data_IF_289909831636
#
_entry.id   IF_289909831636
#
_cell.length_a   1.000
_cell.length_b   1.000
_cell.length_c   1.000
_cell.angle_alpha   90.00
_cell.angle_beta   90.00
_cell.angle_gamma   90.00
#
_symmetry.space_group_name_H-M   'P 1'
#
loop_
_entity.id
_entity.type
_entity.pdbx_description
1 polymer ?
#
# COMPACT_ATOMS: atom_id res chain seq x y z
N UNK A 1 14.87 38.87 -3.41
CA UNK A 1 15.08 37.64 -3.11
C UNK A 1 17.23 37.72 -2.32
N UNK A 2 17.47 37.60 -1.39
CA UNK A 2 18.77 37.17 -0.94
C UNK A 2 19.43 36.46 -1.40
N UNK A 3 20.71 36.41 -1.96
CA UNK A 3 21.36 35.06 -2.61
C UNK A 3 21.89 34.28 -1.90
N UNK A 4 21.06 33.07 -1.52
CA UNK A 4 21.39 32.03 -0.79
C UNK A 4 22.71 31.23 -0.94
N UNK A 5 23.58 31.20 -0.38
CA UNK A 5 24.89 31.24 -0.81
C UNK A 5 25.33 29.58 -0.28
N UNK A 6 24.41 28.92 1.02
CA UNK A 6 24.69 27.44 1.70
C UNK A 6 23.43 26.83 1.98
N UNK A 7 23.29 26.00 2.80
CA UNK A 7 22.26 25.25 3.31
C UNK A 7 21.93 25.40 4.53
N UNK A 8 23.25 26.36 5.57
CA UNK A 8 22.75 26.91 5.90
C UNK A 8 21.89 27.98 6.64
N UNK A 9 22.61 29.02 5.43
CA UNK A 9 22.16 30.51 4.97
C UNK A 9 20.26 30.14 4.79
N UNK A 10 20.12 29.03 4.03
CA UNK A 10 18.92 28.58 3.73
C UNK A 10 18.06 28.67 4.74
N UNK A 11 18.36 27.60 6.14
CA UNK A 11 17.46 27.47 7.19
C UNK A 11 17.45 28.80 8.02
N UNK A 12 18.41 29.24 7.82
CA UNK A 12 17.74 30.92 8.58
C UNK A 12 16.98 31.53 8.10
N UNK A 13 16.70 31.35 6.87
CA UNK A 13 15.01 32.30 5.78
C UNK A 13 14.74 31.47 5.66
N UNK A 14 14.41 30.46 6.44
CA UNK A 14 13.13 29.47 6.12
C UNK A 14 11.61 30.08 6.32
N UNK A 15 10.75 29.82 5.79
CA UNK A 15 8.75 30.06 6.62
C UNK A 15 8.99 29.81 8.00
N UNK A 16 8.66 30.86 8.14
CA UNK A 16 8.41 30.48 9.73
C UNK A 16 6.90 30.47 9.87
N UNK A 17 6.90 28.64 10.34
CA UNK A 17 5.25 28.31 11.48
C UNK A 17 4.39 28.94 11.74
N UNK A 18 3.10 28.94 11.80
CA UNK A 18 1.87 29.26 12.83
C UNK A 18 2.26 28.91 14.25
N UNK A 19 1.93 29.90 15.00
CA UNK A 19 2.10 29.54 16.12
C UNK A 19 1.29 28.37 16.78
N UNK A 20 -0.10 28.25 16.45
CA UNK A 20 -0.94 27.14 16.38
C UNK A 20 -0.28 25.32 16.17
N UNK A 21 0.68 25.65 15.29
CA UNK A 21 1.77 24.73 15.08
C UNK A 21 2.71 23.72 16.18
N UNK A 22 3.45 24.54 17.00
CA UNK A 22 3.99 24.24 18.13
C UNK A 22 2.91 24.08 19.07
N UNK A 23 2.02 24.98 19.64
CA UNK A 23 0.88 24.73 20.47
C UNK A 23 0.07 23.08 19.97
N UNK A 24 -0.11 22.39 18.75
CA UNK A 24 -0.15 21.41 18.39
C UNK A 24 0.68 20.22 18.27
N UNK A 25 1.66 20.29 18.66
CA UNK A 25 2.78 19.69 18.78
C UNK A 25 2.99 19.17 20.21
N UNK A 26 2.65 19.87 20.92
CA UNK A 26 2.51 19.79 22.52
C UNK A 26 1.29 19.16 23.57
N UNK A 27 0.55 19.64 21.90
CA UNK A 27 -0.68 18.73 22.76
C UNK A 27 -0.64 17.02 22.06
N UNK A 28 0.46 17.00 21.36
CA UNK A 28 0.91 15.16 20.92
C UNK A 28 1.33 14.72 21.92
N UNK A 29 1.83 15.10 22.95
CA UNK A 29 2.60 14.81 24.51
C UNK A 29 1.57 14.29 25.40
N UNK A 30 2.29 13.40 26.30
CA UNK A 30 1.26 13.41 27.72
C UNK A 30 1.50 14.21 28.33
N UNK A 31 0.37 14.44 28.90
CA UNK A 31 0.19 15.58 29.61
C UNK A 31 0.81 15.09 31.64
N UNK A 32 1.52 15.16 32.23
CA UNK A 32 2.00 14.71 33.38
C UNK A 32 0.77 16.12 34.87
N UNK A 33 0.59 15.34 35.37
CA UNK A 33 -0.40 15.97 36.73
C UNK A 33 0.16 15.42 37.91
N UNK A 34 0.89 16.36 38.47
CA UNK A 34 1.59 15.49 40.41
C UNK A 34 0.17 15.26 40.93
N UNK A 35 -0.36 13.83 41.02
CA UNK A 35 -1.16 13.60 42.06
C UNK A 35 -0.93 13.89 43.34
N UNK A 36 -0.09 13.86 43.92
CA UNK A 36 0.23 13.85 45.82
C UNK A 36 1.80 14.36 45.47
N UNK A 37 2.23 14.56 47.02
CA UNK A 37 3.73 14.82 47.36
C UNK A 37 4.32 13.57 47.19
N UNK A 38 4.20 12.37 47.05
CA UNK A 38 4.79 10.95 46.86
C UNK A 38 4.74 9.80 46.01
N UNK A 39 5.02 11.18 44.69
CA UNK A 39 6.11 10.74 43.92
C UNK A 39 5.04 10.01 42.64
N UNK A 40 3.63 10.46 42.55
CA UNK A 40 2.88 9.72 41.44
C UNK A 40 2.39 10.52 40.60
N UNK A 41 3.34 10.17 39.20
CA UNK A 41 2.44 11.39 38.49
C UNK A 41 1.42 10.88 37.75
N UNK A 42 0.15 11.06 37.01
CA UNK A 42 -0.83 11.00 36.45
C UNK A 42 -0.45 11.38 35.02
N UNK A 43 -0.35 10.03 33.99
CA UNK A 43 -0.30 10.75 33.04
C UNK A 43 -1.61 10.40 31.81
N UNK A 44 -1.71 11.22 30.93
CA UNK A 44 -2.58 11.57 30.00
C UNK A 44 -2.24 11.95 28.70
N UNK A 45 -2.52 11.25 27.55
CA UNK A 45 -2.12 11.58 26.39
C UNK A 45 -3.49 12.41 25.77
N UNK A 46 -3.84 13.63 25.28
CA UNK A 46 -4.78 14.24 24.80
C UNK A 46 -5.36 13.21 23.68
N UNK A 47 -4.42 12.97 22.86
CA UNK A 47 -4.70 12.03 21.44
C UNK A 47 -5.59 10.84 21.61
N UNK A 48 -5.72 10.08 23.11
CA UNK A 48 -6.45 9.12 23.43
C UNK A 48 -7.16 8.62 24.41
N UNK A 49 -7.32 9.42 25.24
CA UNK A 49 -8.11 9.90 26.51
C UNK A 49 -7.56 8.65 27.28
N UNK A 50 -6.45 8.17 27.03
CA UNK A 50 -6.00 6.97 28.10
C UNK A 50 -5.12 7.75 29.41
N UNK A 51 -5.59 7.53 30.55
CA UNK A 51 -4.58 8.10 31.71
C UNK A 51 -4.13 6.46 32.14
N UNK A 52 -2.69 6.61 32.68
CA UNK A 52 -2.39 6.20 33.23
C UNK A 52 -0.68 6.58 34.28
N UNK A 53 -1.11 5.33 35.59
CA UNK A 53 -0.18 6.00 37.31
C UNK A 53 0.90 5.65 37.07
N UNK A 54 2.01 6.45 36.83
CA UNK A 54 3.51 6.22 37.10
C UNK A 54 4.34 6.85 38.18
N UNK A 55 5.22 5.81 38.46
CA UNK A 55 5.46 5.99 39.99
C UNK A 55 7.18 6.57 39.58
N UNK A 56 7.59 7.56 40.41
CA UNK A 56 9.16 8.07 40.04
C UNK A 56 9.81 8.29 41.08
N UNK A 57 10.92 8.15 41.15
CA UNK A 57 12.09 8.18 42.72
C UNK A 57 11.90 9.64 42.42
N UNK A 58 12.01 10.13 43.99
CA UNK A 58 11.79 11.37 44.41
C UNK A 58 12.76 12.71 43.68
N UNK A 59 14.22 12.21 43.33
CA UNK A 59 14.92 12.83 42.77
C UNK A 59 14.50 13.06 41.02
N UNK A 60 13.88 11.72 40.23
CA UNK A 60 13.16 12.10 38.97
C UNK A 60 12.51 13.26 38.72
N UNK A 61 11.93 13.55 39.73
CA UNK A 61 10.52 14.36 39.72
C UNK A 61 11.15 15.82 39.35
N UNK A 62 12.45 16.42 39.73
CA UNK A 62 12.85 17.90 39.85
C UNK A 62 13.39 17.78 38.22
N UNK A 63 14.17 17.03 37.67
CA UNK A 63 14.39 16.93 36.22
C UNK A 63 14.57 15.84 35.44
N UNK A 64 13.92 15.32 34.65
CA UNK A 64 13.62 14.62 33.96
C UNK A 64 13.56 14.39 32.55
N UNK A 65 14.10 14.18 31.43
CA UNK A 65 13.56 13.89 29.90
C UNK A 65 12.60 12.73 29.67
N UNK A 66 10.96 13.47 29.20
CA UNK A 66 9.92 12.62 28.94
C UNK A 66 10.06 11.84 27.55
N UNK A 67 9.97 12.52 26.48
CA UNK A 67 9.98 11.76 24.96
C UNK A 67 10.41 12.63 23.74
N UNK A 68 10.88 12.00 22.86
CA UNK A 68 10.79 12.98 21.84
C UNK A 68 10.21 12.56 20.83
N UNK A 69 9.44 13.51 19.83
CA UNK A 69 8.91 13.27 18.68
C UNK A 69 9.07 14.16 17.80
N UNK A 70 8.59 13.08 16.26
CA UNK A 70 9.08 14.82 15.53
C UNK A 70 7.47 14.80 14.03
N UNK A 71 7.20 16.13 13.99
CA UNK A 71 6.39 16.39 13.83
C UNK A 71 6.65 17.56 12.45
N UNK A 72 5.66 17.63 11.40
CA UNK A 72 6.09 17.97 10.02
C UNK A 72 4.67 19.07 9.75
N UNK A 73 5.22 19.97 9.48
CA UNK A 73 4.33 20.95 8.56
C UNK A 73 4.85 21.30 7.18
N UNK A 74 3.84 21.43 5.92
CA UNK A 74 3.95 21.76 5.04
C UNK A 74 3.49 23.44 4.86
N UNK A 75 4.49 24.26 4.41
CA UNK A 75 4.40 25.73 4.62
C UNK A 75 4.49 26.20 2.46
N UNK A 76 3.48 27.28 2.20
CA UNK A 76 3.85 27.99 0.56
C UNK A 76 3.95 29.25 0.94
N UNK A 77 3.96 29.91 0.01
CA UNK A 77 3.97 31.04 -0.64
C UNK A 77 3.69 31.26 -2.00
N UNK A 78 3.84 31.78 -2.81
CA UNK A 78 3.79 32.32 -4.10
C UNK A 78 4.79 31.66 -4.98
N UNK A 79 5.86 31.62 -4.48
CA UNK A 79 7.40 31.54 -5.22
C UNK A 79 7.98 29.86 -4.43
N UNK A 80 7.39 30.05 -3.22
CA UNK A 80 8.33 28.61 -2.15
C UNK A 80 6.91 27.69 -1.69
N UNK A 81 7.32 26.38 -1.67
CA UNK A 81 7.17 25.54 -1.08
C UNK A 81 7.93 25.01 0.14
N UNK A 82 8.10 24.54 1.45
CA UNK A 82 8.95 24.31 2.31
C UNK A 82 8.07 23.10 2.83
N UNK A 83 8.33 21.49 3.14
CA UNK A 83 8.47 20.65 4.12
C UNK A 83 9.32 20.87 5.19
N UNK A 84 9.02 21.14 6.42
CA UNK A 84 9.76 21.28 7.61
C UNK A 84 9.24 20.21 8.61
N UNK A 85 10.24 19.50 8.69
CA UNK A 85 10.41 18.65 10.09
C UNK A 85 11.19 19.08 11.34
N UNK A 86 10.37 19.50 12.40
CA UNK A 86 10.64 19.59 13.72
C UNK A 86 10.98 18.60 14.75
N UNK A 87 11.74 18.31 15.34
CA UNK A 87 12.21 17.35 16.29
C UNK A 87 11.53 18.39 17.85
N UNK A 88 10.61 17.66 18.37
CA UNK A 88 10.06 17.91 19.97
C UNK A 88 10.58 17.64 20.66
N UNK A 89 11.06 18.31 22.28
CA UNK A 89 11.24 17.49 23.15
C UNK A 89 10.38 17.76 24.57
N UNK A 90 9.75 16.73 25.37
CA UNK A 90 9.39 17.27 26.47
C UNK A 90 10.28 16.72 27.63
N UNK A 91 10.23 17.39 28.17
CA UNK A 91 11.20 17.02 29.87
C UNK A 91 10.32 17.92 31.03
N UNK A 92 10.91 17.52 31.88
CA UNK A 92 10.32 18.40 33.23
C UNK A 92 11.48 18.85 34.19
N UNK A 93 11.52 20.22 34.41
CA UNK A 93 12.08 21.02 35.10
C UNK A 93 11.68 21.65 36.11
N UNK A 94 12.07 21.46 37.41
CA UNK A 94 11.49 21.88 38.49
C UNK A 94 10.24 22.10 39.14
N UNK A 95 9.50 20.51 38.60
CA UNK A 95 7.99 20.06 38.56
C UNK A 95 7.12 20.69 37.32
N UNK A 96 7.69 21.26 36.20
CA UNK A 96 7.02 21.62 35.47
C UNK A 96 7.32 21.24 33.89
N UNK A 97 6.09 20.81 33.40
CA UNK A 97 6.19 20.09 32.00
C UNK A 97 6.81 21.28 31.20
N UNK A 98 8.11 21.13 30.61
CA UNK A 98 8.73 21.95 29.55
C UNK A 98 8.89 21.47 28.30
N UNK A 99 9.13 21.96 27.20
CA UNK A 99 9.21 21.98 25.88
C UNK A 99 9.90 22.69 24.89
N UNK A 100 11.31 21.84 24.46
CA UNK A 100 12.12 22.85 23.66
C UNK A 100 11.77 22.02 21.76
N UNK A 101 11.96 22.87 21.30
CA UNK A 101 12.11 22.18 19.19
C UNK A 101 13.69 22.96 19.01
N UNK A 102 13.57 21.78 17.76
CA UNK A 102 14.84 22.45 16.50
C UNK A 102 14.10 21.79 15.34
N UNK A 103 14.39 22.62 14.35
CA UNK A 103 14.23 22.16 12.40
C UNK A 103 15.16 21.24 12.69
N UNK A 104 14.82 19.77 12.35
CA UNK A 104 15.52 18.70 11.92
C UNK A 104 15.87 18.71 10.29
N UNK A 105 14.97 18.68 10.11
CA UNK A 105 15.07 18.63 8.22
C UNK A 105 14.07 19.69 7.68
N UNK A 106 14.79 20.26 6.50
CA UNK A 106 13.83 21.55 5.78
C UNK A 106 14.17 20.88 4.48
N UNK A 107 13.33 20.57 3.43
CA UNK A 107 12.96 20.66 2.13
C UNK A 107 12.32 21.48 1.01
N UNK A 108 13.06 22.18 0.38
CA UNK A 108 12.43 23.59 -0.12
C UNK A 108 11.77 23.31 -1.52
N UNK A 109 11.28 23.90 -1.92
CA UNK A 109 11.07 23.78 -3.47
C UNK A 109 10.68 25.19 -3.97
N UNK A 110 11.75 25.68 -4.90
CA UNK A 110 11.72 27.22 -5.51
C UNK A 110 12.37 27.10 -6.57
N UNK A 111 11.92 27.96 -7.18
CA UNK A 111 12.39 28.01 -8.97
C UNK A 111 13.19 26.76 -9.60
N UNK A 112 12.27 25.62 -9.39
CA UNK A 112 12.72 24.18 -10.08
C UNK A 112 13.78 23.82 -9.34
N UNK A 113 13.78 24.00 -8.02
CA UNK A 113 15.10 23.36 -7.03
C UNK A 113 14.28 22.77 -6.40
N UNK A 114 15.34 21.34 -5.74
CA UNK A 114 14.53 21.32 -4.41
C UNK A 114 15.74 21.03 -3.81
N UNK A 115 16.17 22.10 -2.38
CA UNK A 115 17.43 22.09 -1.55
C UNK A 115 16.71 20.91 -0.56
N UNK A 116 17.69 20.38 0.19
CA UNK A 116 17.24 19.78 1.84
C UNK A 116 18.30 20.12 2.23
N UNK A 117 17.87 20.35 3.60
CA UNK A 117 18.90 20.33 4.73
C UNK A 117 18.99 19.40 5.91
N UNK A 118 19.20 19.00 6.06
CA UNK A 118 19.31 17.61 7.14
C UNK A 118 20.04 17.90 8.22
N UNK A 119 19.65 18.58 9.66
CA UNK A 119 20.56 18.26 10.71
C UNK A 119 20.60 17.16 11.58
N UNK A 120 21.86 16.68 11.87
CA UNK A 120 22.34 15.47 12.92
C UNK A 120 21.27 15.86 14.38
N UNK A 121 20.24 14.74 14.78
CA UNK A 121 20.00 15.23 15.94
C UNK A 121 20.70 14.28 17.16
N UNK A 122 21.76 15.15 17.36
CA UNK A 122 22.70 15.27 18.40
C UNK A 122 22.32 15.63 19.99
N UNK A 123 21.67 16.32 19.83
CA UNK A 123 21.22 16.86 21.32
C UNK A 123 20.38 16.09 22.03
N UNK A 124 19.79 15.05 21.58
CA UNK A 124 19.21 13.81 22.29
C UNK A 124 20.37 13.25 23.53
N UNK A 125 21.19 13.37 23.42
CA UNK A 125 22.52 12.99 24.59
C UNK A 125 23.20 14.11 25.08
N UNK A 126 22.62 15.22 25.14
CA UNK A 126 23.20 16.77 25.37
C UNK A 126 22.28 16.94 26.75
N UNK A 127 21.10 16.64 26.56
CA UNK A 127 20.17 16.93 28.27
C UNK A 127 20.56 16.74 29.52
N UNK A 128 21.97 15.40 29.79
CA UNK A 128 22.02 15.09 30.52
C UNK A 128 21.40 14.22 31.59
N UNK A 129 20.30 14.37 31.45
CA UNK A 129 18.91 13.69 31.54
C UNK A 129 18.08 12.31 31.58
N UNK A 130 17.94 11.57 32.50
CA UNK A 130 17.55 10.38 32.67
C UNK A 130 16.31 10.65 31.86
N UNK A 131 16.24 9.69 30.74
CA UNK A 131 15.11 9.26 29.94
C UNK A 131 14.06 8.58 30.77
N UNK A 132 12.68 8.94 30.99
CA UNK A 132 12.53 8.21 32.09
C UNK A 132 11.51 7.03 31.11
N UNK A 133 11.06 7.21 29.89
CA UNK A 133 10.27 6.40 28.83
C UNK A 133 11.40 6.43 28.09
N UNK A 134 12.17 5.08 27.96
CA UNK A 134 13.27 4.96 27.18
C UNK A 134 12.88 4.45 25.75
N UNK A 135 12.00 5.14 25.11
CA UNK A 135 11.92 4.75 23.77
C UNK A 135 11.92 5.97 22.37
N UNK A 136 12.45 6.19 22.03
CA UNK A 136 12.68 6.52 20.63
C UNK A 136 11.38 5.92 19.41
N UNK A 137 10.85 6.98 19.17
CA UNK A 137 9.49 6.40 18.41
C UNK A 137 10.45 6.40 16.68
N UNK A 138 10.42 5.34 16.14
CA UNK A 138 10.91 5.64 14.87
C UNK A 138 10.68 6.71 14.32
N UNK A 139 11.14 7.35 13.49
CA UNK A 139 10.92 8.66 12.98
C UNK A 139 10.18 8.30 11.91
N UNK A 140 8.55 8.42 12.01
CA UNK A 140 7.61 8.75 11.13
C UNK A 140 7.46 9.80 11.93
N UNK A 141 7.17 11.71 11.14
CA UNK A 141 7.12 12.80 11.98
C UNK A 141 5.16 12.98 11.24
N UNK A 142 4.81 12.57 12.64
CA UNK A 142 3.09 13.25 12.29
C UNK A 142 2.86 15.01 11.41
N UNK A 143 2.11 14.71 10.81
CA UNK A 143 1.84 16.06 9.99
C UNK A 143 1.01 16.88 10.46
N UNK A 144 1.01 18.48 10.74
CA UNK A 144 0.05 19.03 11.25
C UNK A 144 -0.79 19.76 10.13
N UNK A 145 -2.01 18.84 11.08
CA UNK A 145 -3.34 19.49 9.69
C UNK A 145 -4.09 20.71 9.38
N UNK A 146 -3.00 21.53 8.53
CA UNK A 146 -2.93 22.84 8.34
C UNK A 146 -3.84 23.07 7.25
N UNK A 147 -4.35 22.21 6.33
CA UNK A 147 -5.13 22.41 4.62
C UNK A 147 -3.99 23.03 4.32
N UNK A 148 -2.97 22.29 3.85
CA UNK A 148 -1.51 22.46 3.30
C UNK A 148 -1.90 22.59 2.13
N UNK A 149 -2.78 21.26 1.74
CA UNK A 149 -3.01 20.77 0.14
C UNK A 149 -3.73 22.06 -0.44
N UNK A 150 -4.78 22.56 0.36
CA UNK A 150 -5.77 23.64 -0.22
C UNK A 150 -5.04 25.05 -0.36
N UNK A 151 -4.07 25.31 0.12
CA UNK A 151 -2.88 26.02 0.38
C UNK A 151 -2.27 26.39 -0.62
N UNK A 152 -1.50 24.89 -0.94
CA UNK A 152 -0.86 24.66 -2.33
C UNK A 152 -1.79 25.11 -3.42
N UNK A 153 -3.14 24.22 -3.10
CA UNK A 153 -3.77 24.68 -4.79
C UNK A 153 -4.31 26.32 -4.96
N UNK A 154 -4.22 26.69 -3.71
CA UNK A 154 -4.42 28.44 -4.09
C UNK A 154 -3.33 29.31 -4.69
N UNK A 155 -2.44 29.29 -4.20
CA UNK A 155 -0.98 30.19 -4.14
C UNK A 155 0.12 29.54 -4.55
N UNK A 156 0.64 28.30 -4.62
CA UNK A 156 1.43 27.80 -4.86
C UNK A 156 1.97 27.36 -6.63
N UNK A 157 3.44 27.19 -7.35
CA UNK A 157 3.66 26.71 -8.27
C UNK A 157 2.43 25.46 -8.62
N UNK A 158 1.91 24.92 -8.03
CA UNK A 158 1.38 23.57 -7.88
C UNK A 158 0.03 23.54 -7.50
N UNK A 159 -0.92 25.28 -8.01
CA UNK A 159 -2.08 25.47 -8.24
C UNK A 159 -2.71 25.05 -8.98
N UNK A 160 -2.79 24.35 -10.20
CA UNK A 160 -3.11 23.28 -10.95
C UNK A 160 -2.83 22.53 -11.04
N UNK A 161 -2.66 21.57 -10.18
CA UNK A 161 -2.70 20.25 -9.83
C UNK A 161 -3.69 19.65 -9.00
N UNK A 162 -4.50 18.46 -9.27
CA UNK A 162 -5.41 18.36 -8.16
C UNK A 162 -4.36 17.10 -7.21
N UNK A 163 -3.95 17.83 -6.06
CA UNK A 163 -3.23 17.00 -4.80
C UNK A 163 -4.02 16.31 -3.88
N UNK A 164 -5.18 15.49 -4.49
CA UNK A 164 -6.09 15.13 -3.25
C UNK A 164 -5.56 13.65 -3.21
N UNK A 165 -4.74 13.39 -2.16
CA UNK A 165 -4.78 11.98 -1.69
C UNK A 165 -3.10 11.73 -1.65
N UNK A 166 -2.31 13.41 -1.69
CA UNK A 166 -0.99 13.35 -1.80
C UNK A 166 -0.32 14.03 -0.05
N UNK A 167 0.94 12.67 -0.49
CA UNK A 167 1.64 13.23 1.26
C UNK A 167 2.56 14.03 0.69
N UNK A 168 2.92 14.60 1.92
CA UNK A 168 3.86 15.77 2.08
C UNK A 168 5.61 14.91 1.60
N UNK A 169 5.92 13.62 1.59
CA UNK A 169 6.76 13.15 1.11
C UNK A 169 6.96 12.85 -0.67
N UNK A 170 5.74 13.08 -0.71
CA UNK A 170 5.85 12.72 -2.71
C UNK A 170 6.00 14.24 -2.91
N UNK A 171 5.91 15.07 -2.75
CA UNK A 171 6.38 16.87 -3.11
C UNK A 171 7.16 17.28 -3.85
N UNK A 172 8.29 16.69 -3.43
CA UNK A 172 9.43 16.90 -4.28
C UNK A 172 9.59 16.36 -5.66
N UNK A 173 8.85 14.90 -5.77
CA UNK A 173 9.06 14.28 -7.27
C UNK A 173 7.61 15.04 -7.89
N UNK A 174 6.59 15.38 -6.93
CA UNK A 174 5.71 15.99 -7.86
C UNK A 174 5.75 17.28 -8.21
N UNK A 175 6.42 18.46 -8.02
CA UNK A 175 7.18 19.31 -8.30
C UNK A 175 8.15 19.40 -8.95
N UNK A 176 8.90 18.76 -9.44
CA UNK A 176 10.36 18.18 -10.19
C UNK A 176 9.07 18.21 -11.91
N UNK A 177 8.24 17.72 -11.31
CA UNK A 177 7.35 17.14 -12.70
C UNK A 177 6.05 17.26 -12.64
N UNK A 178 5.85 18.68 -12.04
CA UNK A 178 4.32 18.84 -11.92
C UNK A 178 3.54 19.47 -13.34
N UNK A 179 4.47 19.60 -14.62
CA UNK A 179 4.04 20.06 -15.92
C UNK A 179 3.63 18.92 -16.50
N UNK A 180 4.36 17.63 -16.22
CA UNK A 180 4.26 16.13 -16.92
C UNK A 180 2.29 16.06 -16.40
N UNK A 181 2.49 16.41 -14.58
CA UNK A 181 1.41 15.88 -13.67
C UNK A 181 0.19 16.82 -14.42
N UNK A 182 0.32 18.05 -14.52
CA UNK A 182 -0.57 18.81 -14.92
C UNK A 182 -0.91 18.70 -16.39
N UNK A 183 -0.61 18.19 -17.46
CA UNK A 183 -0.62 17.59 -18.79
C UNK A 183 -1.26 16.67 -18.66
N UNK A 184 -0.96 15.53 -17.61
CA UNK A 184 -1.81 14.19 -17.58
C UNK A 184 -3.26 14.56 -17.45
N UNK A 185 -3.59 15.21 -16.02
CA UNK A 185 -4.57 15.62 -15.58
C UNK A 185 -5.28 16.35 -16.32
N UNK A 186 -5.13 17.48 -17.32
CA UNK A 186 -5.51 18.74 -18.19
C UNK A 186 -6.28 17.70 -19.46
N UNK A 187 -5.77 16.40 -19.48
CA UNK A 187 -5.82 15.65 -20.85
C UNK A 187 -7.24 14.55 -20.40
N UNK A 188 -7.33 14.51 -18.77
CA UNK A 188 -8.16 13.18 -18.28
C UNK A 188 -7.71 12.32 -17.69
N UNK A 189 -6.22 11.88 -18.08
CA UNK A 189 -5.58 10.62 -17.73
C UNK A 189 -5.16 10.70 -16.76
N UNK A 190 -6.20 10.48 -15.58
CA UNK A 190 -5.90 10.42 -14.44
C UNK A 190 -5.27 9.45 -14.10
N UNK A 191 -5.29 7.80 -13.99
CA UNK A 191 -4.77 7.19 -13.82
C UNK A 191 -2.61 7.38 -14.40
N UNK A 192 -2.56 7.62 -15.09
CA UNK A 192 -1.65 8.55 -15.40
C UNK A 192 -0.89 9.41 -14.50
N UNK A 193 -1.55 9.85 -14.46
CA UNK A 193 -0.86 11.07 -13.73
C UNK A 193 -0.50 11.00 -12.27
N UNK A 194 -2.03 9.84 -11.99
CA UNK A 194 -1.19 9.28 -10.22
C UNK A 194 0.23 8.25 -10.13
N UNK A 195 0.25 7.56 -11.45
CA UNK A 195 1.58 6.92 -11.02
C UNK A 195 2.66 7.63 -11.78
N UNK A 196 2.31 8.82 -12.24
CA UNK A 196 3.35 9.55 -12.17
C UNK A 196 3.58 10.25 -10.75
N UNK A 197 2.68 10.80 -9.82
CA UNK A 197 2.80 11.52 -8.82
C UNK A 197 3.25 10.51 -7.62
N UNK A 198 3.01 9.01 -7.71
CA UNK A 198 3.24 8.09 -6.88
C UNK A 198 4.69 7.43 -7.09
N UNK A 199 5.64 8.50 -8.32
CA UNK A 199 6.86 7.55 -8.09
C UNK A 199 7.12 5.87 -8.87
N UNK A 200 5.72 5.00 -9.24
CA UNK A 200 6.03 4.33 -9.63
C UNK A 200 6.91 3.81 -10.76
N UNK A 201 7.72 2.48 -9.89
CA UNK A 201 9.08 2.22 -10.74
C UNK A 201 9.18 1.69 -11.98
N UNK A 202 8.21 1.35 -12.24
CA UNK A 202 8.19 1.45 -14.34
C UNK A 202 8.01 2.67 -14.53
N UNK A 203 8.16 3.97 -14.55
CA UNK A 203 8.67 4.93 -15.38
C UNK A 203 9.70 5.02 -15.08
N UNK A 204 10.06 5.30 -16.16
CA UNK A 204 11.05 5.93 -16.81
C UNK A 204 11.32 7.45 -16.79
N UNK A 205 10.78 8.24 -16.29
CA UNK A 205 10.95 9.85 -16.59
C UNK A 205 12.07 10.31 -17.80
N UNK A 206 13.24 10.15 -17.75
CA UNK A 206 13.64 10.19 -18.90
C UNK A 206 13.29 10.21 -20.23
N UNK A 207 12.97 9.16 -20.57
CA UNK A 207 11.86 9.33 -21.35
C UNK A 207 10.39 9.69 -21.47
N UNK A 208 9.25 9.63 -20.41
CA UNK A 208 8.70 10.54 -20.39
C UNK A 208 8.39 11.92 -20.61
N UNK A 209 9.08 12.41 -22.02
CA UNK A 209 9.41 13.90 -22.14
C UNK A 209 7.84 14.59 -22.25
N UNK A 210 7.71 15.69 -22.45
CA UNK A 210 6.16 16.55 -23.13
C UNK A 210 5.76 16.30 -24.33
N UNK A 211 7.02 15.33 -25.07
CA UNK A 211 6.56 15.38 -26.60
C UNK A 211 5.86 14.02 -26.69
N UNK A 212 6.66 13.17 -25.55
CA UNK A 212 6.35 11.73 -25.32
C UNK A 212 4.69 11.53 -25.34
N UNK A 213 4.20 12.57 -23.92
CA UNK A 213 2.98 12.36 -23.51
C UNK A 213 1.96 13.24 -24.46
N UNK A 214 2.31 14.02 -25.96
CA UNK A 214 1.51 14.46 -26.43
C UNK A 214 1.60 13.11 -27.62
N UNK A 215 2.58 13.06 -28.14
CA UNK A 215 2.34 11.10 -28.99
C UNK A 215 1.51 10.54 -28.55
N UNK A 216 1.68 10.19 -27.22
CA UNK A 216 0.59 9.39 -26.58
C UNK A 216 -0.32 9.68 -25.99
N UNK A 217 -0.91 11.24 -25.96
CA UNK A 217 -1.88 11.58 -25.92
C UNK A 217 -3.31 11.15 -26.16
N UNK A 218 -3.67 10.26 -27.22
CA UNK A 218 -5.14 9.83 -27.72
C UNK A 218 -5.21 8.60 -26.62
N UNK A 219 -4.30 7.73 -26.47
CA UNK A 219 -4.07 6.86 -25.80
C UNK A 219 -4.52 5.86 -23.84
N UNK A 220 -3.83 7.74 -23.94
CA UNK A 220 -4.35 7.82 -22.03
C UNK A 220 -5.16 9.03 -22.07
N UNK A 221 -5.86 9.60 -23.09
CA UNK A 221 -6.59 10.74 -22.74
C UNK A 221 -8.50 10.29 -22.29
N UNK A 222 -8.89 10.95 -21.12
CA UNK A 222 -10.24 10.55 -20.99
C UNK A 222 -10.38 8.67 -20.09
N UNK A 223 -9.69 8.67 -20.06
CA UNK A 223 -9.37 6.84 -19.85
C UNK A 223 -8.73 6.52 -18.43
N UNK A 224 -8.69 5.24 -17.88
CA UNK A 224 -8.16 5.11 -17.04
C UNK A 224 -6.76 3.79 -17.02
N UNK A 225 -6.46 4.47 -18.11
CA UNK A 225 -5.19 3.72 -18.46
C UNK A 225 -4.07 4.52 -17.66
N UNK A 226 -3.07 3.58 -17.14
CA UNK A 226 -2.40 4.17 -16.24
C UNK A 226 -0.61 3.43 -17.71
N UNK A 227 0.43 3.53 -16.46
CA UNK A 227 1.71 3.31 -17.46
C UNK A 227 1.92 1.77 -18.19
N UNK A 228 1.16 0.66 -17.02
CA UNK A 228 1.48 -0.40 -17.04
C UNK A 228 0.75 -0.78 -18.52
N UNK A 229 -0.75 -0.49 -18.41
CA UNK A 229 -1.24 -0.68 -19.85
C UNK A 229 -0.90 -0.28 -21.07
N UNK A 230 0.80 0.99 -21.20
CA UNK A 230 1.06 1.29 -21.89
C UNK A 230 2.44 0.44 -22.53
N UNK A 231 2.73 0.35 -21.40
CA UNK A 231 3.59 -1.17 -21.26
C UNK A 231 3.28 -2.52 -21.77
N UNK A 232 2.09 -3.02 -21.90
CA UNK A 232 1.16 -3.70 -22.06
C UNK A 232 1.45 -3.77 -23.74
N UNK A 233 0.62 -2.63 -24.37
CA UNK A 233 0.97 -1.84 -25.54
C UNK A 233 1.94 -2.15 -26.08
N UNK A 234 2.77 -1.79 -25.55
CA UNK A 234 4.53 -2.04 -26.04
C UNK A 234 4.90 -3.38 -26.23
N UNK A 235 4.76 -4.18 -25.67
CA UNK A 235 5.12 -6.15 -25.80
C UNK A 235 4.07 -6.23 -26.91
N UNK A 236 2.48 -5.87 -26.69
CA UNK A 236 1.96 -6.19 -28.37
C UNK A 236 2.98 -5.86 -29.44
N UNK A 237 2.87 -4.41 -29.46
CA UNK A 237 3.88 -3.63 -30.55
C UNK A 237 4.86 -5.04 -30.98
N UNK A 238 5.91 -5.18 -29.88
CA UNK A 238 7.00 -5.45 -30.19
C UNK A 238 7.21 -7.07 -31.02
N UNK A 239 5.90 -8.04 -30.68
CA UNK A 239 5.64 -9.27 -31.04
C UNK A 239 4.78 -8.47 -32.54
N UNK A 240 4.71 -7.92 -33.07
CA UNK A 240 3.88 -7.75 -34.70
C UNK A 240 2.49 -7.67 -33.61
N UNK A 241 2.15 -7.69 -32.73
CA UNK A 241 0.18 -8.04 -32.01
C UNK A 241 0.11 -6.54 -32.16
N UNK A 242 -1.49 -6.23 -32.48
CA UNK A 242 -1.66 -4.93 -31.62
C UNK A 242 -3.03 -5.02 -31.13
N UNK A 243 -2.65 -4.34 -30.31
CA UNK A 243 -3.52 -4.05 -28.84
C UNK A 243 -4.81 -3.84 -29.24
N UNK A 244 -5.88 -4.83 -28.80
CA UNK A 244 -7.15 -3.80 -28.85
C UNK A 244 -7.44 -3.32 -27.72
N UNK A 245 -8.16 -1.62 -27.84
CA UNK A 245 -8.48 -1.11 -26.26
C UNK A 245 -9.79 -1.88 -25.68
N UNK A 246 -9.26 -2.00 -24.25
CA UNK A 246 -10.40 -2.37 -23.41
C UNK A 246 -9.31 -3.76 -22.62
N UNK A 247 -8.46 -4.46 -23.64
CA UNK A 247 -7.87 -5.78 -22.90
C UNK A 247 -7.10 -5.53 -21.63
N UNK A 248 -6.48 -4.04 -21.80
CA UNK A 248 -5.94 -4.07 -20.54
C UNK A 248 -6.70 -4.45 -19.31
N UNK A 249 -8.28 -4.45 -19.25
CA UNK A 249 -9.17 -4.12 -18.03
C UNK A 249 -9.12 -5.51 -17.88
N UNK A 250 -8.84 -6.89 -18.56
CA UNK A 250 -8.74 -8.50 -18.43
C UNK A 250 -7.96 -9.10 -18.31
N UNK A 251 -6.58 -8.41 -18.43
CA UNK A 251 -4.81 -9.05 -18.32
C UNK A 251 -4.42 -8.28 -17.42
N UNK A 252 -4.35 -8.40 -16.21
CA UNK A 252 -3.18 -8.72 -15.14
C UNK A 252 -1.56 -8.01 -15.43
N UNK A 253 -1.21 -7.38 -15.16
CA UNK A 253 0.48 -7.15 -14.87
C UNK A 253 0.98 -8.04 -14.57
N UNK A 254 0.44 -9.73 -13.34
CA UNK A 254 1.49 -10.35 -13.41
C UNK A 254 0.96 -11.65 -14.24
N UNK A 255 -0.04 -11.27 -14.91
CA UNK A 255 -0.45 -12.21 -15.85
C UNK A 255 0.11 -12.54 -17.41
N UNK A 256 1.30 -11.09 -17.49
CA UNK A 256 1.59 -10.90 -18.84
C UNK A 256 2.09 -11.78 -19.78
N UNK A 257 3.23 -12.49 -18.81
CA UNK A 257 4.34 -13.21 -19.51
C UNK A 257 3.30 -14.47 -19.65
N UNK A 258 2.00 -15.25 -19.35
CA UNK A 258 0.82 -16.07 -19.53
C UNK A 258 0.22 -15.98 -20.61
N UNK A 259 -0.15 -14.54 -20.23
CA UNK A 259 -0.71 -14.29 -21.93
C UNK A 259 -0.26 -14.47 -23.08
N UNK A 260 1.25 -13.68 -23.27
CA UNK A 260 2.24 -13.49 -24.16
C UNK A 260 2.57 -14.87 -24.77
N UNK A 261 2.60 -16.39 -23.89
CA UNK A 261 2.78 -17.96 -24.12
C UNK A 261 1.91 -18.20 -25.17
N UNK A 262 0.75 -17.35 -25.31
CA UNK A 262 -0.77 -18.29 -25.85
C UNK A 262 -0.43 -17.66 -27.41
N UNK A 263 -0.91 -18.62 -28.03
CA UNK A 263 -0.75 -18.66 -29.93
C UNK A 263 -2.18 -18.01 -30.18
N UNK A 264 -2.19 -17.34 -31.11
CA UNK A 264 -3.24 -16.98 -31.64
C UNK A 264 -3.84 -15.29 -30.58
N UNK A 265 -2.61 -13.98 -30.25
CA UNK A 265 -3.21 -13.24 -29.39
C UNK A 265 -4.39 -12.76 -30.07
N UNK A 266 -4.74 -12.50 -30.86
CA UNK A 266 -5.72 -10.89 -31.74
C UNK A 266 -7.36 -11.90 -31.22
N UNK A 267 -6.93 -13.30 -31.75
CA UNK A 267 -8.37 -14.03 -30.55
C UNK A 267 -8.51 -14.51 -29.86
N UNK A 268 -7.72 -14.30 -28.75
CA UNK A 268 -8.19 -14.23 -27.68
C UNK A 268 -8.00 -13.18 -27.31
N UNK A 269 -7.21 -12.03 -27.23
CA UNK A 269 -8.09 -10.74 -27.05
C UNK A 269 -9.57 -10.57 -26.94
N UNK A 270 -9.56 -10.88 -28.34
CA UNK A 270 -11.54 -10.24 -29.22
C UNK A 270 -12.25 -11.52 -27.90
N UNK A 271 -11.73 -13.08 -27.75
CA UNK A 271 -12.98 -13.61 -26.71
C UNK A 271 -13.06 -12.94 -25.68
N UNK A 272 -11.73 -12.57 -24.63
CA UNK A 272 -11.69 -11.81 -23.74
C UNK A 272 -12.61 -10.88 -23.42
N UNK A 273 -12.62 -9.77 -24.65
CA UNK A 273 -13.37 -8.87 -24.66
C UNK A 273 -14.55 -9.10 -25.18
N UNK A 274 -15.43 -9.96 -25.86
CA UNK A 274 -16.62 -10.60 -25.58
C UNK A 274 -17.45 -11.42 -24.52
N UNK A 275 -16.17 -11.96 -24.06
CA UNK A 275 -16.79 -12.75 -22.64
C UNK A 275 -16.64 -12.04 -20.79
N UNK A 276 -16.35 -10.78 -21.57
CA UNK A 276 -16.11 -9.79 -20.41
C UNK A 276 -15.62 -10.38 -19.27
N UNK A 277 -14.27 -10.97 -19.08
CA UNK A 277 -13.96 -12.04 -18.02
C UNK A 277 -12.46 -11.70 -18.23
N UNK A 278 -11.85 -11.75 -17.19
CA UNK A 278 -10.10 -11.69 -16.91
C UNK A 278 -9.63 -12.94 -17.10
N UNK A 279 -8.40 -12.84 -18.57
CA UNK A 279 -7.37 -13.74 -18.42
C UNK A 279 -7.25 -14.94 -17.37
N UNK A 280 -7.11 -14.74 -16.44
CA UNK A 280 -6.76 -15.52 -15.12
C UNK A 280 -8.29 -16.93 -15.39
N UNK A 281 -9.16 -16.50 -15.61
CA UNK A 281 -10.52 -17.03 -15.61
C UNK A 281 -9.96 -18.30 -16.77
N UNK A 282 -10.06 -17.71 -18.08
CA UNK A 282 -9.29 -18.64 -19.01
C UNK A 282 -8.37 -19.48 -18.77
N UNK A 283 -7.11 -18.66 -18.21
CA UNK A 283 -6.22 -19.75 -17.97
C UNK A 283 -6.87 -20.48 -17.04
N UNK A 284 -7.49 -20.37 -15.84
CA UNK A 284 -8.10 -21.51 -14.70
C UNK A 284 -8.21 -22.52 -15.60
N UNK A 285 -9.42 -22.60 -16.99
CA UNK A 285 -10.45 -22.88 -17.03
C UNK A 285 -9.21 -24.29 -18.24
N UNK A 286 -8.57 -23.80 -18.93
CA UNK A 286 -7.83 -24.66 -19.37
C UNK A 286 -6.71 -25.44 -18.45
N UNK A 287 -6.24 -25.07 -17.35
CA UNK A 287 -5.57 -25.75 -16.67
C UNK A 287 -6.88 -27.24 -15.56
N UNK A 288 -7.69 -26.60 -15.82
CA UNK A 288 -8.90 -27.59 -15.25
C UNK A 288 -8.82 -28.67 -16.23
N UNK A 289 -9.02 -28.14 -17.51
CA UNK A 289 -8.99 -29.07 -18.52
C UNK A 289 -8.09 -30.25 -18.61
N UNK A 290 -6.28 -29.56 -18.64
CA UNK A 290 -5.43 -30.69 -18.41
C UNK A 290 -5.45 -31.29 -17.80
N UNK A 291 -5.97 -30.43 -16.07
CA UNK A 291 -5.66 -31.48 -14.79
C UNK A 291 -6.35 -32.91 -14.56
N UNK A 292 -7.91 -32.31 -15.89
CA UNK A 292 -8.51 -33.83 -15.82
C UNK A 292 -8.23 -34.47 -17.08
N UNK A 293 -7.06 -34.19 -17.60
CA UNK A 293 -6.68 -34.74 -19.04
C UNK A 293 -7.55 -34.47 -20.08
N UNK A 294 -8.42 -33.84 -20.33
CA UNK A 294 -9.24 -33.35 -21.18
C UNK A 294 -8.05 -32.88 -22.39
N UNK A 295 -7.99 -33.40 -23.52
CA UNK A 295 -7.73 -32.81 -24.94
C UNK A 295 -8.13 -31.21 -25.18
N UNK A 296 -7.41 -30.17 -25.37
CA UNK A 296 -7.54 -28.84 -25.72
C UNK A 296 -7.68 -29.12 -26.86
N UNK A 297 -8.77 -28.56 -27.44
CA UNK A 297 -9.49 -28.30 -29.28
C UNK A 297 -9.98 -27.25 -29.67
N UNK A 298 -10.03 -27.36 -30.81
CA UNK A 298 -10.81 -26.14 -31.31
C UNK A 298 -12.46 -25.84 -30.47
N UNK A 299 -12.75 -26.84 -30.08
CA UNK A 299 -14.46 -26.39 -29.63
C UNK A 299 -14.58 -26.16 -28.08
N UNK A 300 -13.53 -26.99 -27.26
CA UNK A 300 -13.13 -26.39 -25.74
C UNK A 300 -12.14 -25.27 -25.74
N UNK A 301 -11.44 -24.73 -26.65
CA UNK A 301 -10.64 -23.41 -26.32
C UNK A 301 -10.85 -22.67 -26.08
N UNK A 302 -12.19 -22.15 -26.62
CA UNK A 302 -12.52 -20.91 -26.67
C UNK A 302 -14.18 -21.34 -26.41
N UNK A 303 -14.72 -21.70 -25.44
CA UNK A 303 -16.20 -22.26 -25.39
C UNK A 303 -17.15 -20.91 -25.47
N UNK A 304 -18.77 -20.70 -26.00
CA UNK A 304 -19.41 -19.69 -26.11
C UNK A 304 -19.70 -19.34 -25.23
N UNK A 305 -19.85 -19.66 -23.83
CA UNK A 305 -20.00 -18.75 -22.68
C UNK A 305 -19.06 -19.90 -21.62
N UNK A 306 -17.61 -19.03 -20.95
CA UNK A 306 -16.44 -19.20 -20.71
C UNK A 306 -17.01 -19.47 -18.76
N UNK A 307 -18.07 -19.29 -18.45
CA UNK A 307 -18.27 -18.81 -17.46
C UNK A 307 -19.26 -20.10 -16.65
N UNK A 308 -20.16 -20.38 -17.70
CA UNK A 308 -20.35 -21.88 -17.84
C UNK A 308 -19.89 -23.26 -18.27
N UNK A 309 -18.66 -23.12 -18.59
CA UNK A 309 -17.98 -23.71 -19.30
C UNK A 309 -16.66 -24.63 -17.90
N UNK A 310 -16.59 -23.11 -17.21
CA UNK A 310 -15.82 -23.35 -15.99
C UNK A 310 -16.39 -23.78 -15.05
N UNK A 311 -17.53 -23.36 -14.57
CA UNK A 311 -18.71 -23.91 -13.42
C UNK A 311 -19.02 -25.24 -13.76
N UNK A 312 -19.15 -25.58 -14.85
CA UNK A 312 -19.19 -27.21 -15.24
C UNK A 312 -18.23 -27.74 -14.94
N UNK A 313 -17.07 -27.36 -15.45
CA UNK A 313 -15.52 -28.56 -15.06
C UNK A 313 -15.82 -28.65 -13.33
N UNK A 314 -15.96 -27.33 -12.32
CA UNK A 314 -15.71 -27.27 -11.39
C UNK A 314 -16.54 -28.25 -10.60
N UNK A 315 -17.92 -28.59 -11.33
CA UNK A 315 -18.73 -29.60 -10.54
C UNK A 315 -18.37 -31.07 -10.72
N UNK A 316 -17.40 -31.16 -11.54
CA UNK A 316 -17.07 -32.46 -12.33
C UNK A 316 -16.04 -32.94 -11.61
N UNK A 317 -14.80 -31.93 -11.12
CA UNK A 317 -14.21 -31.91 -10.62
C UNK A 317 -14.19 -32.09 -9.20
N UNK A 318 -15.44 -31.34 -8.45
CA UNK A 318 -15.91 -31.64 -6.91
C UNK A 318 -16.54 -33.00 -6.59
N UNK A 319 -17.27 -33.82 -7.98
CA UNK A 319 -17.58 -35.27 -7.52
C UNK A 319 -16.87 -36.14 -7.14
N UNK A 320 -15.58 -36.16 -7.56
CA UNK A 320 -14.34 -37.40 -7.65
C UNK A 320 -13.45 -37.73 -6.55
N UNK A 321 -13.74 -37.11 -5.15
CA UNK A 321 -12.66 -37.62 -4.39
C UNK A 321 -13.10 -37.92 -3.14
N UNK A 322 -11.91 -39.11 -2.20
CA UNK A 322 -11.89 -40.19 -1.74
C UNK A 322 -11.36 -39.88 -0.12
N UNK A 323 -11.58 -40.84 0.55
CA UNK A 323 -11.36 -40.68 2.37
C UNK A 323 -10.15 -40.65 3.03
N UNK A 324 -8.80 -40.94 2.06
CA UNK A 324 -7.63 -40.87 2.43
C UNK A 324 -7.20 -39.54 1.77
N UNK A 325 -7.37 -38.58 1.65
CA UNK A 325 -7.61 -37.61 0.86
C UNK A 325 -7.71 -36.60 2.18
N UNK A 326 -9.08 -36.90 2.64
CA UNK A 326 -9.86 -35.94 3.74
C UNK A 326 -8.69 -36.26 4.52
N UNK A 327 -7.47 -37.43 5.16
CA UNK A 327 -7.12 -37.66 6.41
C UNK A 327 -5.76 -36.99 6.16
N UNK A 328 -4.88 -36.78 5.57
CA UNK A 328 -4.29 -35.24 4.86
C UNK A 328 -4.02 -34.25 5.24
N UNK A 329 -5.60 -34.13 4.59
CA UNK A 329 -5.68 -32.53 4.47
C UNK A 329 -5.67 -32.06 6.07
N UNK A 330 -6.38 -32.53 6.96
CA UNK A 330 -6.85 -32.44 7.75
C UNK A 330 -5.40 -32.28 8.62
N UNK A 331 -4.87 -33.16 8.27
CA UNK A 331 -3.05 -33.22 9.36
C UNK A 331 -2.56 -32.00 8.49
N UNK A 332 -2.40 -31.86 7.49
CA UNK A 332 -1.67 -30.36 6.87
C UNK A 332 -2.38 -29.14 7.62
N UNK A 333 -3.71 -28.94 7.39
CA UNK A 333 -4.43 -27.76 8.10
C UNK A 333 -4.14 -27.50 9.22
N UNK A 334 -3.80 -28.53 10.53
CA UNK A 334 -2.83 -28.40 11.46
C UNK A 334 -1.56 -27.90 11.71
N UNK A 335 -0.59 -28.55 10.53
CA UNK A 335 0.59 -28.00 10.53
C UNK A 335 0.64 -26.71 10.31
N UNK A 336 -0.36 -26.08 9.64
CA UNK A 336 -0.05 -24.68 9.08
C UNK A 336 -1.03 -23.39 9.31
N UNK A 337 -1.80 -24.32 11.01
CA UNK A 337 -1.88 -23.45 11.97
C UNK A 337 -1.19 -22.28 12.17
N UNK A 338 -0.27 -22.08 12.25
CA UNK A 338 0.76 -20.97 12.61
C UNK A 338 0.77 -19.93 11.57
N UNK A 339 -0.28 -19.93 10.59
CA UNK A 339 -0.80 -18.98 9.15
C UNK A 339 -1.65 -18.31 9.14
N UNK A 340 -2.81 -18.78 10.37
CA UNK A 340 -4.32 -18.34 10.00
C UNK A 340 -3.76 -16.99 11.55
N UNK A 341 -4.17 -16.16 11.56
CA UNK A 341 -4.12 -14.60 11.92
C UNK A 341 -5.12 -13.72 11.48
N UNK A 342 -5.38 -12.32 12.41
CA UNK A 342 -6.30 -11.16 11.91
C UNK A 342 -5.08 -10.14 11.76
N UNK A 343 -5.41 -9.18 10.60
CA UNK A 343 -4.58 -8.26 10.44
C UNK A 343 -5.29 -7.41 10.03
N UNK A 344 -5.83 -6.40 10.87
CA UNK A 344 -6.89 -5.47 10.63
C UNK A 344 -8.31 -5.92 10.95
N UNK A 345 -9.00 -5.15 10.02
CA UNK A 345 -10.54 -6.10 9.83
C UNK A 345 -10.36 -7.52 8.53
N UNK A 346 -8.82 -8.01 8.74
CA UNK A 346 -8.89 -9.18 7.80
C UNK A 346 -8.25 -10.25 8.45
N UNK A 347 -9.44 -11.61 8.50
CA UNK A 347 -8.64 -12.55 9.17
C UNK A 347 -8.37 -13.82 7.98
N UNK A 348 -7.32 -13.73 7.70
CA UNK A 348 -6.48 -14.98 7.06
C UNK A 348 -6.64 -16.47 8.18
N UNK A 349 -7.32 -17.08 7.02
CA UNK A 349 -7.64 -18.59 8.10
C UNK A 349 -7.69 -19.63 6.73
N UNK A 350 -6.96 -21.37 7.50
CA UNK A 350 -7.08 -21.51 6.65
C UNK A 350 -7.86 -23.06 5.81
N UNK A 351 -8.51 -23.71 5.35
CA UNK A 351 -9.10 -24.63 4.87
C UNK A 351 -9.24 -26.05 6.07
N UNK A 352 -10.03 -26.04 6.79
CA UNK A 352 -9.72 -27.25 7.62
C UNK A 352 -10.35 -28.83 7.07
N UNK A 353 -10.88 -28.69 6.00
CA UNK A 353 -11.28 -29.94 5.35
C UNK A 353 -11.43 -29.30 3.83
N UNK A 354 -11.49 -30.47 3.30
CA UNK A 354 -11.91 -30.53 1.58
C UNK A 354 -13.18 -30.11 1.36
N UNK A 355 -14.08 -29.97 2.34
CA UNK A 355 -15.42 -29.63 2.05
C UNK A 355 -14.83 -27.67 1.80
N UNK A 356 -14.22 -27.40 2.57
CA UNK A 356 -14.11 -25.68 3.02
C UNK A 356 -13.82 -25.28 1.52
N UNK A 357 -12.79 -25.70 1.12
CA UNK A 357 -11.98 -25.67 -0.09
C UNK A 357 -13.41 -25.67 -1.49
N UNK A 358 -14.27 -26.67 -1.68
CA UNK A 358 -15.27 -27.08 -1.96
C UNK A 358 -16.36 -26.10 -2.06
N UNK A 359 -16.76 -25.70 -0.69
CA UNK A 359 -17.45 -24.49 -0.51
C UNK A 359 -17.57 -22.94 -1.22
N UNK A 360 -15.70 -23.12 -0.67
CA UNK A 360 -15.69 -21.99 -1.18
C UNK A 360 -15.28 -21.68 -2.95
N UNK A 361 -15.22 -22.51 -3.66
CA UNK A 361 -15.36 -22.18 -5.12
C UNK A 361 -16.46 -22.51 -5.31
N UNK A 362 -18.09 -22.68 -4.58
CA UNK A 362 -19.00 -23.13 -5.06
C UNK A 362 -19.99 -21.54 -4.81
N UNK A 363 -19.40 -20.71 -3.89
CA UNK A 363 -19.96 -19.56 -2.79
C UNK A 363 -19.47 -17.93 -3.80
N UNK A 364 -17.92 -18.41 -4.30
CA UNK A 364 -17.31 -17.63 -5.04
C UNK A 364 -17.02 -17.85 -6.36
N UNK A 365 -17.54 -18.79 -6.90
CA UNK A 365 -17.57 -19.29 -8.63
C UNK A 365 -16.26 -19.21 -9.07
N UNK A 366 -15.46 -19.81 -8.47
CA UNK A 366 -14.10 -20.00 -9.11
C UNK A 366 -13.55 -21.32 -8.71
N UNK A 367 -12.71 -21.29 -9.55
CA UNK A 367 -11.90 -22.96 -9.54
C UNK A 367 -10.66 -22.92 -8.32
N UNK A 368 -11.04 -22.94 -7.30
CA UNK A 368 -10.08 -23.35 -6.00
C UNK A 368 -10.19 -24.76 -5.79
N UNK A 369 -11.63 -25.33 -6.08
CA UNK A 369 -11.40 -26.58 -5.87
C UNK A 369 -10.79 -27.64 -6.33
N UNK A 370 -9.83 -27.20 -7.57
CA UNK A 370 -8.93 -27.92 -8.69
C UNK A 370 -7.51 -27.78 -7.40
N UNK A 371 -7.41 -26.78 -6.58
CA UNK A 371 -5.93 -26.92 -5.64
C UNK A 371 -6.32 -28.11 -4.62
N UNK A 372 -7.34 -28.64 -4.28
CA UNK A 372 -7.72 -29.56 -3.31
C UNK A 372 -6.30 -30.50 -3.37
N UNK A 373 -6.01 -31.38 -4.14
CA UNK A 373 -4.70 -32.09 -4.35
C UNK A 373 -3.28 -31.20 -4.22
N UNK A 374 -2.87 -30.24 -4.76
CA UNK A 374 -1.70 -29.50 -4.52
C UNK A 374 -1.56 -28.79 -3.14
N UNK A 375 -2.88 -28.20 -2.50
CA UNK A 375 -2.71 -28.17 -1.46
C UNK A 375 -2.49 -29.24 0.03
N UNK A 376 -3.25 -30.57 -0.21
CA UNK A 376 -2.91 -31.44 0.21
C UNK A 376 -1.49 -32.26 0.14
N UNK A 377 -0.92 -31.76 -0.79
CA UNK A 377 0.54 -32.01 -0.77
C UNK A 377 1.72 -31.36 -0.72
N UNK A 378 0.88 -30.13 -0.34
CA UNK A 378 2.24 -29.38 -0.05
C UNK A 378 2.78 -28.60 -1.29
N UNK A 379 2.36 -28.51 -2.43
CA UNK A 379 2.67 -27.79 -3.52
C UNK A 379 2.37 -26.38 -3.90
N UNK A 380 1.01 -26.11 -2.42
CA UNK A 380 0.65 -24.48 -2.82
C UNK A 380 -0.03 -24.66 -1.21
N UNK A 381 -0.45 -23.43 -0.97
CA UNK A 381 -1.22 -23.68 0.43
C UNK A 381 -2.61 -22.50 -0.08
N UNK A 382 -3.39 -22.80 0.18
CA UNK A 382 -4.98 -21.97 -0.10
C UNK A 382 -4.88 -21.55 1.64
N UNK A 383 -5.78 -20.38 1.46
CA UNK A 383 -5.77 -19.64 2.45
C UNK A 383 -6.95 -18.74 2.07
N UNK A 384 -8.25 -18.26 3.09
CA UNK A 384 -9.37 -17.70 2.93
C UNK A 384 -9.02 -16.11 3.44
N UNK A 385 -9.29 -15.33 2.75
CA UNK A 385 -9.67 -14.39 3.04
C UNK A 385 -11.06 -13.67 4.04
N UNK A 386 -11.61 -13.34 4.82
CA UNK A 386 -12.37 -13.38 5.55
C UNK A 386 -13.04 -11.60 6.41
N UNK A 387 -13.91 -10.97 6.36
CA UNK A 387 -14.30 -10.01 7.25
C UNK A 387 -14.29 -10.47 8.29
N UNK A 388 -13.77 -9.72 9.04
CA UNK A 388 -13.76 -10.20 11.05
C UNK A 388 -15.68 -9.93 11.81
N UNK A 389 -16.35 -8.77 10.88
CA UNK A 389 -17.52 -9.03 11.25
C UNK A 389 -18.21 -9.56 10.74
N UNK A 390 -17.95 -10.36 9.37
CA UNK A 390 -18.71 -11.57 8.88
C UNK A 390 -17.80 -12.77 8.42
N UNK A 391 -17.08 -13.68 9.64
CA UNK A 391 -16.08 -14.46 9.17
C UNK A 391 -16.44 -16.01 8.69
N UNK A 392 -18.04 -15.95 8.68
CA UNK A 392 -18.54 -17.03 7.69
C UNK A 392 -18.65 -17.04 6.23
N UNK A 393 -18.98 -15.51 6.10
CA UNK A 393 -18.82 -15.44 4.54
C UNK A 393 -17.69 -15.35 3.87
N UNK A 394 -17.69 -16.00 2.29
CA UNK A 394 -16.39 -15.75 1.58
C UNK A 394 -16.28 -14.71 1.09
N UNK A 395 -14.93 -13.96 1.22
CA UNK A 395 -14.22 -12.56 0.76
C UNK A 395 -13.63 -12.68 -0.80
N UNK A 396 -12.62 -13.08 -0.60
CA UNK A 396 -11.07 -13.73 -1.11
C UNK A 396 -10.58 -14.80 -0.71
N UNK A 397 -10.44 -15.71 -2.01
CA UNK A 397 -9.14 -16.69 -1.63
C UNK A 397 -8.07 -16.71 -1.92
N UNK A 398 -6.98 -16.77 -1.60
CA UNK A 398 -5.62 -16.60 -1.74
C UNK A 398 -4.79 -17.76 -1.88
N UNK A 399 -3.72 -17.86 -2.96
CA UNK A 399 -2.80 -19.06 -2.99
C UNK A 399 -1.54 -18.66 -2.48
N UNK A 400 -0.87 -19.06 -1.42
CA UNK A 400 0.06 -19.14 -0.97
C UNK A 400 1.25 -20.23 -1.93
N UNK A 401 2.71 -19.65 -2.02
CA UNK A 401 3.05 -20.12 -2.89
C UNK A 401 4.86 -19.90 -3.06
N UNK A 402 5.98 -20.60 -2.21
CA UNK A 402 7.25 -20.15 -2.74
C UNK A 402 7.53 -19.06 -1.75
N UNK A 403 6.93 -18.94 0.01
CA UNK A 403 6.79 -18.06 0.60
C UNK A 403 6.07 -16.50 0.14
N UNK A 404 5.44 -16.42 -0.66
CA UNK A 404 4.74 -15.27 -0.59
C UNK A 404 2.87 -15.69 -1.62
N UNK A 405 2.02 -14.85 -1.52
CA UNK A 405 0.79 -15.01 -2.29
C UNK A 405 0.67 -14.62 -3.61
N UNK A 406 0.64 -15.73 -4.44
CA UNK A 406 0.78 -15.72 -5.67
C UNK A 406 -0.42 -15.41 -6.35
N UNK A 407 -1.74 -15.77 -5.81
CA UNK A 407 -3.03 -15.06 -6.38
C UNK A 407 -3.95 -14.99 -5.55
N UNK A 408 -4.74 -13.53 -5.54
CA UNK A 408 -5.78 -13.34 -5.01
C UNK A 408 -7.13 -13.21 -5.61
N UNK A 409 -8.26 -14.20 -5.50
CA UNK A 409 -9.30 -14.46 -5.98
C UNK A 409 -10.93 -14.22 -5.33
N UNK A 410 -11.27 -13.09 -6.19
CA UNK A 410 -12.79 -13.06 -5.85
C UNK A 410 -13.70 -13.60 -6.64
N UNK A 411 -15.34 -13.57 -6.16
CA UNK A 411 -16.47 -13.90 -6.59
C UNK A 411 -15.99 -13.46 -8.46
N UNK A 412 -15.96 -15.01 -9.61
CA UNK A 412 -15.67 -14.72 -10.46
C UNK A 412 -15.17 -14.06 -10.98
N UNK A 413 -13.66 -13.87 -10.26
CA UNK A 413 -12.36 -12.95 -10.63
C UNK A 413 -12.85 -11.58 -11.19
N UNK A 414 -14.44 -11.40 -10.79
CA UNK A 414 -14.74 -9.61 -11.34
C UNK A 414 -14.73 -8.88 -9.96
N UNK A 415 -14.18 -9.03 -8.63
CA UNK A 415 -14.19 -7.83 -7.63
C UNK A 415 -12.67 -7.36 -7.74
N UNK A 416 -12.28 -6.20 -8.03
CA UNK A 416 -10.72 -5.53 -7.51
C UNK A 416 -10.08 -6.46 -6.28
N UNK A 417 -9.32 -6.64 -6.27
CA UNK A 417 -8.56 -6.22 -4.85
C UNK A 417 -8.51 -5.11 -3.71
N UNK A 418 -9.41 -5.03 -2.87
CA UNK A 418 -9.29 -4.01 -2.05
C UNK A 418 -8.03 -3.55 -1.73
N UNK A 419 -7.63 -2.21 -1.77
CA UNK A 419 -6.07 -1.59 -1.06
C UNK A 419 -5.85 -2.12 0.47
N UNK A 420 -7.23 -2.11 1.45
CA UNK A 420 -7.25 -3.16 2.86
C UNK A 420 -6.47 -4.24 2.83
N UNK A 421 -7.10 -4.97 1.85
CA UNK A 421 -6.56 -6.18 1.51
C UNK A 421 -5.39 -6.52 1.01
N UNK A 422 -4.93 -5.66 0.24
CA UNK A 422 -3.75 -5.55 -0.15
C UNK A 422 -2.82 -5.02 0.78
N UNK A 423 -3.00 -4.67 1.79
CA UNK A 423 -2.41 -4.08 3.22
C UNK A 423 -1.96 -5.13 3.76
N UNK A 424 -2.98 -5.83 4.14
CA UNK A 424 -3.44 -6.57 5.15
C UNK A 424 -2.20 -7.98 4.59
N UNK A 425 -2.50 -8.26 2.97
CA UNK A 425 -1.55 -9.56 2.91
C UNK A 425 -0.19 -8.86 2.64
N UNK A 426 0.42 -7.59 2.81
CA UNK A 426 1.75 -7.52 2.95
C UNK A 426 2.23 -7.56 4.54
N UNK A 427 1.40 -7.28 5.24
CA UNK A 427 1.70 -6.85 6.69
C UNK A 427 1.73 -8.67 6.78
N UNK A 428 0.55 -9.47 6.42
CA UNK A 428 0.45 -10.86 7.13
C UNK A 428 1.80 -11.68 6.50
N UNK A 429 2.34 -11.41 5.03
CA UNK A 429 3.45 -11.87 4.51
C UNK A 429 4.84 -11.42 5.75
N UNK A 430 4.81 -10.25 6.09
CA UNK A 430 6.35 -9.67 6.36
C UNK A 430 5.95 -10.55 7.83
N UNK A 431 5.45 -10.66 8.30
CA UNK A 431 4.96 -11.26 9.75
C UNK A 431 5.33 -12.96 9.87
N UNK A 432 5.02 -13.59 8.75
CA UNK A 432 5.27 -14.68 8.38
C UNK A 432 6.95 -15.41 8.26
N UNK A 433 7.54 -14.02 7.50
CA UNK A 433 8.67 -14.64 7.26
C UNK A 433 9.64 -14.31 8.45
N UNK A 434 8.93 -13.05 9.73
CA UNK A 434 9.98 -12.87 10.87
C UNK A 434 9.74 -14.10 11.48
N UNK A 435 8.77 -14.77 11.54
CA UNK A 435 8.56 -16.36 12.24
C UNK A 435 9.65 -16.98 11.81
N UNK A 436 9.78 -17.46 10.70
CA UNK A 436 10.69 -18.59 9.71
C UNK A 436 12.10 -18.36 9.98
N UNK A 437 12.53 -17.15 11.04
CA UNK A 437 13.83 -16.94 11.24
C UNK A 437 14.03 -16.78 12.75
N UNK A 438 12.34 -17.48 13.34
CA UNK A 438 13.15 -17.43 14.98
C UNK A 438 12.78 -18.82 15.15
N UNK A 439 12.29 -19.69 14.64
CA UNK A 439 12.31 -21.00 14.67
C UNK A 439 13.78 -22.19 13.75
#
# INVERSE_FOLDING_TARGET
MKKIKNANDYAKDCLKPPKGFFEWCYQQFPTYVWKNKRETIVASTRKHSNTYEKRLAKNSRLTFFDKCQYFMIVLSSTKRIEIQTYEVYSFFEEGKQMFKYHLFNLESLVENKHLKVCRESNENYRFGKKAVTGIFNYYVPEVYPNGWIEKLGRSSELKYLDLRGVQPEQLPHIYKYRERIEFAQKIGAKQLAQDIMNKIYLIDMRVMTKNWLRKFKKFFQKSSRGYADFLLKKEMETRGIQMILGIEKYVSRYEINDFFENNHLMKLQTYLLKQEVRFSMYRDYLNMLNDEGIKVNNKNKYPDDLEEAHDKLVDIINGRKTENEKKKFVTRAKNLAYMERQVGNILFILPKSVEDIRQEGKELKHCVASYIDRHAKGETTILFARKIDNPSKPYFTLEFKDGKIVQVQSTRNRVPVPEELREAISIWEKELRKKKYVA
#
